data_IF_849579557305
#
_entry.id   IF_849579557305
#
_cell.length_a   1.000
_cell.length_b   1.000
_cell.length_c   1.000
_cell.angle_alpha   90.00
_cell.angle_beta   90.00
_cell.angle_gamma   90.00
#
_symmetry.space_group_name_H-M   'P 1'
#
loop_
_entity.id
_entity.type
_entity.pdbx_description
1 polymer ?
#
# COMPACT_ATOMS: atom_id res chain seq x y z
N UNK A 1 15.59 -13.32 6.07
CA UNK A 1 14.94 -12.13 6.45
C UNK A 1 14.08 -12.68 7.50
N UNK A 2 13.12 -14.04 7.47
CA UNK A 2 12.44 -14.62 8.65
C UNK A 2 13.52 -15.07 10.03
N UNK A 3 14.25 -15.85 9.91
CA UNK A 3 15.34 -15.56 10.94
C UNK A 3 15.46 -14.41 11.59
N UNK A 4 15.54 -13.36 11.56
CA UNK A 4 15.97 -12.03 11.95
C UNK A 4 14.35 -11.55 12.15
N UNK A 5 13.50 -11.29 11.61
CA UNK A 5 12.40 -10.89 11.94
C UNK A 5 11.52 -11.98 13.15
N UNK A 6 11.40 -13.04 13.31
CA UNK A 6 11.75 -14.31 14.55
C UNK A 6 12.37 -13.95 15.38
N UNK A 7 13.39 -13.53 15.44
CA UNK A 7 14.40 -13.07 16.83
C UNK A 7 14.01 -11.66 17.02
N UNK A 8 13.23 -10.60 16.49
CA UNK A 8 12.98 -9.50 17.19
C UNK A 8 11.80 -9.45 17.32
N UNK A 9 10.43 -10.70 16.73
CA UNK A 9 9.61 -11.16 17.74
C UNK A 9 9.96 -11.37 19.10
N UNK A 10 10.77 -12.50 19.34
CA UNK A 10 11.18 -13.19 20.44
C UNK A 10 11.40 -11.97 21.28
N UNK A 11 11.93 -11.07 21.06
CA UNK A 11 12.17 -9.92 21.79
C UNK A 11 11.19 -9.00 22.20
N UNK A 12 10.20 -8.98 21.62
CA UNK A 12 9.14 -8.42 22.18
C UNK A 12 9.05 -6.77 21.40
N UNK A 13 9.85 -6.67 20.05
CA UNK A 13 10.43 -5.72 19.51
C UNK A 13 9.25 -5.81 18.14
N UNK A 14 8.12 -5.29 18.26
CA UNK A 14 7.02 -5.70 16.80
C UNK A 14 7.81 -4.53 15.67
N UNK A 15 8.12 -3.47 16.33
CA UNK A 15 8.27 -2.44 15.21
C UNK A 15 9.42 -2.65 14.72
N UNK A 16 10.55 -2.96 14.85
CA UNK A 16 11.86 -3.45 14.24
C UNK A 16 11.31 -4.48 13.18
N UNK A 17 10.64 -5.57 13.83
CA UNK A 17 10.32 -7.01 13.03
C UNK A 17 9.20 -6.33 12.03
N UNK A 18 8.63 -5.54 11.84
CA UNK A 18 7.76 -4.86 10.97
C UNK A 18 9.12 -3.83 9.92
N UNK A 19 10.01 -3.09 10.15
CA UNK A 19 10.47 -2.83 9.30
C UNK A 19 11.43 -3.46 8.12
N UNK A 20 11.82 -5.08 9.02
CA UNK A 20 12.42 -5.71 8.39
C UNK A 20 11.73 -6.28 7.20
N UNK A 21 10.36 -6.76 7.53
CA UNK A 21 9.67 -7.42 6.75
C UNK A 21 8.99 -6.27 5.52
N UNK A 22 8.87 -4.83 6.01
CA UNK A 22 9.00 -3.89 4.64
C UNK A 22 9.79 -3.81 3.57
N UNK A 23 11.11 -3.77 4.56
CA UNK A 23 12.77 -3.80 3.47
C UNK A 23 12.49 -5.12 2.97
N UNK A 24 12.29 -6.24 3.28
CA UNK A 24 12.31 -7.32 2.70
C UNK A 24 11.19 -7.39 1.48
N UNK A 25 9.84 -6.75 1.60
CA UNK A 25 8.92 -6.99 0.58
C UNK A 25 9.16 -5.74 -0.32
N UNK A 26 9.95 -4.91 0.14
CA UNK A 26 10.69 -3.99 -1.28
C UNK A 26 11.67 -4.15 -2.25
N UNK A 27 12.73 -5.46 -1.11
CA UNK A 27 13.74 -5.38 -2.18
C UNK A 27 13.96 -7.03 -2.79
N UNK A 28 13.05 -7.46 -2.20
CA UNK A 28 12.81 -8.82 -3.41
C UNK A 28 11.88 -8.62 -4.59
N UNK A 29 12.95 -9.68 -5.59
CA UNK A 29 12.97 -9.83 -6.58
C UNK A 29 12.36 -11.21 -7.24
N UNK A 30 12.80 -11.96 -6.68
CA UNK A 30 11.24 -13.32 -6.89
C UNK A 30 10.28 -13.52 -6.42
N UNK A 31 9.33 -13.35 -7.22
CA UNK A 31 7.61 -13.52 -7.21
C UNK A 31 7.53 -14.77 -5.98
N UNK A 32 8.23 -15.97 -5.59
CA UNK A 32 8.16 -17.11 -4.39
C UNK A 32 8.45 -16.57 -3.25
N UNK A 33 9.21 -15.98 -3.06
CA UNK A 33 10.18 -15.36 -1.57
C UNK A 33 9.21 -13.99 -1.42
N UNK A 34 8.62 -13.42 -2.21
CA UNK A 34 7.63 -12.26 -1.66
C UNK A 34 6.58 -12.39 -1.43
N UNK A 35 5.58 -13.71 -1.97
CA UNK A 35 4.74 -14.69 -1.17
C UNK A 35 5.17 -15.05 0.15
N UNK A 36 6.32 -15.77 -0.01
CA UNK A 36 6.45 -16.05 1.21
C UNK A 36 7.03 -15.21 2.68
N UNK A 37 7.30 -13.96 2.42
CA UNK A 37 7.45 -12.79 3.29
C UNK A 37 6.15 -11.91 3.53
N UNK A 38 5.42 -12.44 2.61
CA UNK A 38 3.83 -11.88 2.54
C UNK A 38 3.26 -12.74 3.38
N UNK A 39 2.86 -14.00 3.11
CA UNK A 39 2.04 -15.06 4.05
C UNK A 39 3.12 -14.86 5.40
N UNK A 40 4.00 -14.67 5.74
CA UNK A 40 4.68 -14.77 6.99
C UNK A 40 4.43 -13.22 8.12
N UNK A 41 4.17 -12.03 6.99
CA UNK A 41 3.87 -10.76 7.54
C UNK A 41 2.62 -10.92 8.07
N UNK A 42 1.38 -11.01 7.36
CA UNK A 42 0.23 -10.98 7.46
C UNK A 42 -0.21 -12.28 8.61
N UNK A 43 0.88 -13.38 8.49
CA UNK A 43 0.36 -13.76 10.00
C UNK A 43 0.67 -13.48 11.40
N UNK A 44 1.98 -12.98 11.06
CA UNK A 44 2.29 -11.78 12.12
C UNK A 44 1.63 -10.91 12.92
N UNK A 45 0.85 -10.34 11.75
CA UNK A 45 -0.20 -9.18 12.26
C UNK A 45 -1.10 -9.82 12.54
N UNK A 46 -2.32 -10.77 11.60
CA UNK A 46 -2.72 -11.89 12.84
C UNK A 46 -3.10 -11.67 14.05
N UNK A 47 -1.67 -12.61 14.27
CA UNK A 47 -1.29 -13.41 15.56
C UNK A 47 -1.21 -12.31 16.37
N UNK A 48 -0.79 -11.15 16.23
CA UNK A 48 -0.88 -10.04 17.37
C UNK A 48 -1.75 -9.52 17.45
N UNK A 49 -2.73 -8.96 16.34
CA UNK A 49 -4.66 -8.80 16.44
C UNK A 49 -4.88 -9.83 17.53
N UNK A 50 -4.63 -10.84 17.15
CA UNK A 50 -5.48 -12.11 18.02
C UNK A 50 -5.07 -12.04 19.78
N UNK A 51 -3.70 -12.09 19.90
CA UNK A 51 -3.66 -11.55 21.07
C UNK A 51 -4.15 -10.59 21.63
N UNK A 52 -3.75 -9.24 21.35
CA UNK A 52 -4.48 -8.19 21.96
C UNK A 52 -6.10 -8.83 21.79
N UNK A 53 -7.06 -8.81 20.82
CA UNK A 53 -8.17 -9.30 21.00
C UNK A 53 -8.66 -10.34 22.26
N UNK A 54 -7.57 -11.35 22.15
CA UNK A 54 -7.30 -12.61 23.87
C UNK A 54 -7.64 -11.75 24.95
N UNK A 55 -6.70 -10.76 25.05
CA UNK A 55 -5.96 -9.87 26.40
C UNK A 55 -7.88 -8.73 26.62
N UNK A 56 -8.60 -8.63 25.57
CA UNK A 56 -9.04 -8.17 25.47
C UNK A 56 -10.38 -8.51 26.05
N UNK A 57 -10.87 -10.09 25.49
CA UNK A 57 -11.65 -10.81 26.16
C UNK A 57 -11.88 -11.37 27.26
N UNK A 58 -10.55 -11.69 27.40
CA UNK A 58 -9.86 -12.43 29.10
C UNK A 58 -10.25 -10.76 30.39
N UNK A 59 -10.40 -9.60 29.91
CA UNK A 59 -10.63 -8.20 30.79
C UNK A 59 -12.02 -8.16 30.46
N UNK A 60 -12.79 -9.00 30.04
CA UNK A 60 -14.21 -9.00 30.12
C UNK A 60 -15.23 -7.81 29.76
N UNK A 61 -14.40 -6.55 28.68
CA UNK A 61 -15.58 -5.69 28.22
C UNK A 61 -16.38 -6.05 27.42
N UNK A 62 -17.50 -6.24 28.33
CA UNK A 62 -18.74 -6.46 26.84
C UNK A 62 -19.04 -5.15 26.52
N UNK A 63 -19.55 -5.52 25.36
CA UNK A 63 -20.16 -4.58 23.78
C UNK A 63 -21.13 -3.82 24.75
N UNK A 64 -20.69 -2.75 25.49
CA UNK A 64 -21.99 -1.60 25.75
C UNK A 64 -21.03 -0.94 26.84
N UNK A 65 -21.50 0.54 26.01
CA UNK A 65 -22.30 1.18 26.72
C UNK A 65 -23.23 1.95 25.83
N UNK A 66 -24.43 1.74 25.83
CA UNK A 66 -25.05 3.13 25.90
C UNK A 66 -24.73 4.35 25.29
N UNK A 67 -24.17 4.91 24.40
CA UNK A 67 -23.69 6.74 23.75
C UNK A 67 -24.44 7.41 25.14
N UNK A 68 -23.99 8.07 26.20
CA UNK A 68 -24.53 8.82 26.76
C UNK A 68 -24.15 9.94 25.74
N UNK A 69 -24.42 10.73 24.82
CA UNK A 69 -24.46 11.99 24.24
C UNK A 69 -23.79 12.66 25.30
N UNK A 70 -23.02 13.46 25.60
CA UNK A 70 -21.93 14.25 26.47
C UNK A 70 -20.59 15.27 26.66
N UNK A 71 -20.85 16.29 25.36
CA UNK A 71 -19.81 17.44 25.64
C UNK A 71 -18.78 17.32 26.16
N UNK A 72 -17.75 18.55 25.13
CA UNK A 72 -16.72 18.96 25.39
C UNK A 72 -15.35 18.43 25.53
N UNK A 73 -14.68 18.96 24.16
CA UNK A 73 -13.07 18.18 24.31
C UNK A 73 -12.80 19.48 25.70
N UNK A 74 -11.46 18.77 26.29
CA UNK A 74 -10.36 19.60 27.27
C UNK A 74 -9.15 18.69 26.89
N UNK A 75 -8.05 20.14 26.98
CA UNK A 75 -6.97 19.23 26.37
C UNK A 75 -6.54 19.10 28.14
N UNK A 76 -5.24 18.16 27.36
CA UNK A 76 -3.92 18.15 29.08
C UNK A 76 -3.77 18.96 30.11
N UNK A 77 -4.18 19.28 30.77
CA UNK A 77 -3.87 19.49 32.53
C UNK A 77 -4.55 18.71 33.75
N UNK A 78 -3.95 18.33 34.53
CA UNK A 78 -4.51 18.08 35.54
C UNK A 78 -3.52 17.48 36.70
N UNK A 79 -2.73 18.73 37.57
CA UNK A 79 -2.34 18.55 38.99
C UNK A 79 -2.79 17.56 39.84
N UNK A 80 -1.60 16.77 40.49
CA UNK A 80 -2.31 15.79 41.31
C UNK A 80 -2.32 16.30 42.58
N UNK A 81 -3.72 16.38 42.74
CA UNK A 81 -4.31 16.40 44.63
C UNK A 81 -5.19 14.93 45.08
N UNK A 82 -4.81 14.37 46.09
CA UNK A 82 -4.76 13.23 46.72
C UNK A 82 -5.95 13.44 47.69
N UNK A 83 -7.58 13.20 47.14
CA UNK A 83 -8.22 12.91 48.40
C UNK A 83 -9.08 12.15 48.41
N UNK A 84 -9.26 11.26 49.84
CA UNK A 84 -9.13 9.83 50.11
C UNK A 84 -10.64 9.11 49.87
N UNK A 85 -10.55 7.56 49.35
CA UNK A 85 -10.99 6.53 48.92
C UNK A 85 -12.29 6.48 48.16
N UNK A 86 -13.13 7.73 48.13
CA UNK A 86 -14.48 8.07 47.07
C UNK A 86 -13.46 7.88 45.37
N UNK A 87 -11.92 8.32 44.94
CA UNK A 87 -11.37 8.81 44.19
C UNK A 87 -10.79 7.55 43.89
N UNK A 88 -10.63 6.11 44.64
CA UNK A 88 -10.12 5.52 43.64
C UNK A 88 -10.83 4.58 43.04
N UNK A 89 -11.83 4.62 43.08
CA UNK A 89 -12.83 3.95 41.64
C UNK A 89 -13.11 4.75 40.43
N UNK A 90 -13.24 6.14 40.83
CA UNK A 90 -12.70 6.80 39.98
C UNK A 90 -11.67 6.88 38.97
N UNK A 91 -10.17 6.88 40.00
CA UNK A 91 -9.19 6.94 39.55
C UNK A 91 -8.47 5.31 38.48
N UNK A 92 -9.00 4.46 39.26
CA UNK A 92 -9.00 3.00 38.84
C UNK A 92 -9.70 2.94 37.26
N UNK A 93 -11.10 3.57 37.34
CA UNK A 93 -11.93 3.80 36.31
C UNK A 93 -11.57 4.29 34.99
N UNK A 94 -10.61 5.34 35.64
CA UNK A 94 -10.01 6.64 34.84
C UNK A 94 -8.72 5.83 33.75
N UNK A 95 -7.95 5.36 34.59
CA UNK A 95 -6.70 4.51 34.44
C UNK A 95 -7.30 3.38 33.53
N UNK A 96 -8.37 2.45 33.79
CA UNK A 96 -9.00 1.27 33.16
C UNK A 96 -9.18 1.77 31.71
N UNK A 97 -10.44 3.12 31.65
CA UNK A 97 -10.74 3.27 30.39
C UNK A 97 -9.72 3.89 29.62
N UNK A 98 -8.86 4.81 29.57
CA UNK A 98 -7.46 5.14 29.10
C UNK A 98 -6.45 3.99 28.79
N UNK A 99 -6.42 3.44 29.41
CA UNK A 99 -5.55 1.83 29.37
C UNK A 99 -6.66 0.88 28.02
N UNK A 100 -7.83 0.76 28.30
CA UNK A 100 -8.49 0.11 27.79
C UNK A 100 -9.12 0.56 26.09
N UNK A 101 -8.77 2.15 26.35
CA UNK A 101 -9.32 2.68 24.97
C UNK A 101 -7.96 2.83 24.30
N UNK A 102 -6.88 2.39 24.64
CA UNK A 102 -5.66 2.68 24.33
C UNK A 102 -5.48 0.91 23.21
N UNK A 103 -6.06 0.07 24.54
CA UNK A 103 -6.07 -0.86 23.70
C UNK A 103 -7.11 -1.93 22.14
N UNK A 104 -8.06 -1.30 22.35
CA UNK A 104 -9.23 -1.08 21.35
C UNK A 104 -8.46 -0.04 20.22
N UNK A 105 -7.98 1.22 20.37
CA UNK A 105 -7.55 2.04 19.30
C UNK A 105 -6.00 1.38 19.02
N UNK A 106 -5.40 0.13 19.33
CA UNK A 106 -4.14 -0.53 19.28
C UNK A 106 -5.00 -1.43 18.47
N UNK A 107 -6.27 -1.84 18.23
CA UNK A 107 -6.66 -3.26 17.89
C UNK A 107 -6.87 -2.51 16.62
N UNK A 108 -8.01 -1.43 16.21
CA UNK A 108 -8.06 -0.69 15.30
C UNK A 108 -6.91 -0.51 14.21
N UNK A 109 -6.11 0.30 15.01
CA UNK A 109 -4.83 0.93 13.96
C UNK A 109 -4.29 -0.56 13.59
N UNK A 110 -4.13 -1.59 14.41
CA UNK A 110 -3.53 -2.96 13.70
C UNK A 110 -4.21 -3.65 12.71
N UNK A 111 -5.88 -3.22 12.44
CA UNK A 111 -6.82 -3.79 11.90
C UNK A 111 -6.42 -2.35 10.63
N UNK A 112 -6.33 -1.68 10.55
CA UNK A 112 -6.11 -0.64 9.51
C UNK A 112 -5.08 -0.55 8.82
N UNK A 113 -3.81 -0.99 9.62
CA UNK A 113 -2.57 -1.62 9.17
C UNK A 113 -2.67 -2.52 8.00
N UNK A 114 -3.68 -3.73 8.76
CA UNK A 114 -3.64 -4.99 7.93
C UNK A 114 -3.97 -4.76 6.62
N UNK A 115 -5.36 -3.85 6.72
CA UNK A 115 -6.40 -3.59 5.44
C UNK A 115 -4.97 -2.93 4.28
N UNK A 116 -4.44 -2.14 5.42
CA UNK A 116 -3.53 -1.26 4.00
C UNK A 116 -2.14 -2.14 3.63
N UNK A 117 -2.04 -3.17 4.21
CA UNK A 117 -0.83 -4.10 3.79
C UNK A 117 -1.43 -5.08 2.63
N UNK A 118 -2.85 -5.30 2.90
CA UNK A 118 -3.63 -6.45 1.74
C UNK A 118 -4.18 -5.56 0.70
N UNK A 119 -4.38 -4.23 0.86
CA UNK A 119 -4.71 -3.06 -0.41
C UNK A 119 -3.22 -3.20 -1.01
N UNK A 120 -2.45 -2.64 -0.39
CA UNK A 120 -1.00 -2.75 -0.79
C UNK A 120 -0.23 -3.86 -2.09
N UNK A 121 -0.64 -5.23 -1.77
CA UNK A 121 -0.34 -6.35 -1.87
C UNK A 121 -0.30 -6.34 -3.52
N UNK A 122 -1.38 -6.14 -4.45
CA UNK A 122 -1.17 -6.07 -5.72
C UNK A 122 0.03 -4.95 -6.14
N UNK A 123 -0.32 -3.92 -5.74
CA UNK A 123 1.05 -3.09 -6.01
C UNK A 123 2.32 -3.84 -5.67
N UNK A 124 2.73 -4.61 -4.90
CA UNK A 124 3.56 -4.59 -4.67
C UNK A 124 4.08 -6.29 -5.43
N UNK A 125 3.20 -6.96 -5.62
CA UNK A 125 3.32 -7.80 -6.55
C UNK A 125 3.85 -7.49 -7.72
N UNK A 126 3.22 -6.47 -8.12
CA UNK A 126 3.17 -5.91 -9.55
C UNK A 126 4.51 -5.53 -9.86
N UNK A 127 4.98 -4.82 -8.44
CA UNK A 127 6.66 -4.14 -8.48
C UNK A 127 7.49 -5.06 -8.78
N UNK A 128 7.20 -6.58 -7.96
CA UNK A 128 8.33 -7.97 -8.34
C UNK A 128 8.42 -7.87 -9.54
N UNK A 129 7.03 -8.46 -10.27
CA UNK A 129 7.40 -8.71 -11.32
C UNK A 129 8.00 -7.62 -12.70
N UNK A 130 7.98 -6.27 -12.30
CA UNK A 130 8.83 -5.75 -12.80
C UNK A 130 10.11 -5.49 -12.64
N UNK A 131 10.58 -5.76 -11.19
CA UNK A 131 12.06 -5.70 -11.33
C UNK A 131 12.41 -6.99 -12.08
N UNK A 132 11.77 -8.43 -11.89
CA UNK A 132 12.02 -9.46 -12.48
C UNK A 132 12.41 -9.35 -14.27
N UNK A 133 11.38 -8.38 -14.60
CA UNK A 133 11.42 -8.35 -15.89
C UNK A 133 10.81 -7.14 -16.42
N UNK A 134 12.21 -5.72 -16.34
CA UNK A 134 11.51 -4.26 -16.80
C UNK A 134 10.83 -3.83 -17.84
N UNK A 135 11.45 -5.41 -18.98
CA UNK A 135 10.92 -4.53 -20.22
C UNK A 135 9.63 -5.82 -20.76
N UNK A 136 8.79 -6.02 -19.74
CA UNK A 136 8.03 -6.77 -20.19
C UNK A 136 6.19 -5.95 -19.88
N UNK A 137 6.06 -5.78 -21.41
CA UNK A 137 5.03 -4.05 -21.58
C UNK A 137 3.34 -4.86 -20.83
N UNK A 138 3.55 -6.50 -20.75
CA UNK A 138 1.83 -6.58 -20.69
C UNK A 138 2.15 -6.34 -19.04
N UNK A 139 3.07 -6.27 -18.01
CA UNK A 139 2.56 -6.06 -17.03
C UNK A 139 2.59 -4.19 -16.52
N UNK A 140 3.03 -3.84 -17.28
CA UNK A 140 3.25 -2.33 -16.93
C UNK A 140 1.61 -1.80 -17.13
N UNK A 141 0.67 -2.33 -17.65
CA UNK A 141 -0.78 -2.24 -17.93
C UNK A 141 -1.55 -2.34 -16.88
N UNK A 142 -1.34 -3.62 -16.02
CA UNK A 142 -1.87 -3.62 -14.86
C UNK A 142 -1.67 -2.75 -13.26
N UNK A 143 -0.31 -2.61 -13.77
CA UNK A 143 0.25 -1.24 -12.84
C UNK A 143 -0.61 0.16 -12.86
N UNK A 144 -0.77 0.26 -13.85
CA UNK A 144 -1.50 1.98 -14.50
C UNK A 144 -2.84 1.22 -13.76
N UNK A 145 -3.58 0.36 -14.18
CA UNK A 145 -4.69 -0.06 -13.67
C UNK A 145 -4.62 0.03 -12.23
N UNK A 146 -4.09 0.00 -11.48
CA UNK A 146 -4.06 0.01 -9.70
C UNK A 146 -3.71 1.35 -9.67
N UNK A 147 -3.44 2.49 -10.20
CA UNK A 147 -3.15 3.62 -10.37
C UNK A 147 -4.48 4.50 -10.56
N UNK A 148 -5.56 3.74 -10.92
CA UNK A 148 -7.20 4.32 -11.40
C UNK A 148 -7.26 5.04 -10.15
N UNK A 149 -8.06 6.82 -10.94
CA UNK A 149 -8.04 7.41 -9.19
C UNK A 149 -7.29 9.04 -9.63
N UNK A 150 -5.74 8.50 -9.51
CA UNK A 150 -4.96 9.28 -9.29
C UNK A 150 -3.55 9.44 -10.60
N UNK A 151 -4.37 10.48 -11.67
CA UNK A 151 -3.72 10.48 -12.70
C UNK A 151 -2.20 10.53 -12.45
N UNK A 152 -1.63 12.01 -11.40
CA UNK A 152 -0.40 11.96 -11.45
C UNK A 152 0.76 10.98 -11.40
N UNK A 153 -0.29 9.72 -10.79
CA UNK A 153 1.00 8.41 -10.44
C UNK A 153 0.99 7.62 -11.61
N UNK A 154 -0.45 7.85 -12.51
CA UNK A 154 -0.72 6.97 -13.85
C UNK A 154 0.72 7.66 -14.90
N UNK A 155 0.61 9.05 -14.97
CA UNK A 155 1.60 9.68 -15.65
C UNK A 155 3.01 9.46 -15.52
N UNK A 156 3.50 9.09 -14.15
CA UNK A 156 4.43 8.95 -13.58
C UNK A 156 5.23 7.21 -14.36
N UNK A 157 3.96 6.40 -13.87
CA UNK A 157 4.03 4.89 -14.10
C UNK A 157 4.40 5.09 -15.54
N UNK A 158 3.50 5.76 -16.53
CA UNK A 158 4.22 5.45 -18.19
C UNK A 158 4.92 6.10 -18.22
N UNK A 159 5.61 7.37 -17.61
CA UNK A 159 6.88 7.87 -18.49
C UNK A 159 8.15 6.87 -18.31
N UNK A 160 8.07 6.19 -16.82
CA UNK A 160 8.86 5.23 -16.13
C UNK A 160 8.67 3.86 -17.12
N UNK A 161 7.66 3.29 -17.37
CA UNK A 161 7.51 2.25 -18.50
C UNK A 161 8.37 2.29 -19.83
N UNK A 162 7.87 3.37 -20.43
CA UNK A 162 8.32 4.30 -21.46
C UNK A 162 10.19 4.05 -21.54
N UNK A 163 10.83 4.76 -20.29
CA UNK A 163 12.16 5.05 -19.78
C UNK A 163 12.66 3.50 -20.15
N UNK A 164 11.95 2.87 -19.26
CA UNK A 164 12.81 1.29 -18.85
C UNK A 164 12.86 0.45 -20.07
N UNK A 165 11.59 0.18 -20.85
CA UNK A 165 11.10 -0.40 -21.96
C UNK A 165 11.99 -0.59 -22.89
N UNK A 166 12.96 -1.56 -23.33
CA UNK A 166 13.41 -1.23 -24.52
C UNK A 166 12.83 -2.38 -25.90
N UNK A 167 12.31 -1.57 -26.47
CA UNK A 167 11.40 -2.40 -27.60
C UNK A 167 12.18 -3.67 -28.26
N UNK A 168 12.93 -3.49 -28.63
CA UNK A 168 13.87 -4.52 -29.13
C UNK A 168 13.92 -5.80 -28.43
N UNK A 169 13.84 -5.67 -26.92
CA UNK A 169 14.26 -7.17 -26.12
C UNK A 169 12.07 -6.70 -25.25
N UNK A 170 11.40 -5.97 -25.60
CA UNK A 170 10.70 -6.26 -25.35
C UNK A 170 9.47 -7.18 -24.96
N UNK A 171 9.09 -7.91 -23.78
CA UNK A 171 8.07 -9.37 -24.29
C UNK A 171 6.37 -8.57 -24.51
N UNK A 172 5.69 -8.69 -25.17
CA UNK A 172 4.52 -8.04 -25.28
C UNK A 172 4.44 -7.15 -26.56
N UNK A 173 3.72 -6.07 -26.57
CA UNK A 173 3.64 -5.01 -27.64
C UNK A 173 4.03 -3.80 -27.08
N UNK A 174 5.05 -3.06 -27.17
CA UNK A 174 5.39 -1.49 -26.81
C UNK A 174 4.45 -0.21 -27.07
N UNK A 175 3.90 -0.39 -28.18
CA UNK A 175 3.24 0.68 -28.97
C UNK A 175 2.11 0.73 -28.13
N UNK A 176 1.33 -0.59 -27.78
CA UNK A 176 -0.09 -0.25 -26.29
C UNK A 176 0.38 0.83 -25.14
N UNK A 177 1.35 0.40 -24.80
CA UNK A 177 1.75 1.11 -23.59
C UNK A 177 2.06 3.33 -24.35
N UNK A 178 2.57 3.27 -25.54
CA UNK A 178 2.06 5.06 -26.03
C UNK A 178 0.77 5.14 -26.07
N UNK A 179 -0.46 4.18 -26.92
CA UNK A 179 -2.03 4.46 -27.07
C UNK A 179 -2.54 4.60 -25.63
N UNK A 180 -2.21 3.55 -25.10
CA UNK A 180 -2.50 3.40 -23.41
C UNK A 180 -2.51 4.72 -22.66
N UNK A 181 -0.62 5.61 -23.29
CA UNK A 181 -0.29 6.85 -22.40
C UNK A 181 -1.11 7.93 -23.10
N UNK A 182 -1.11 8.29 -24.48
CA UNK A 182 -2.18 9.15 -24.84
C UNK A 182 -3.07 8.75 -24.57
N UNK A 183 -4.21 8.57 -24.76
CA UNK A 183 -5.60 7.96 -24.27
C UNK A 183 -6.11 8.49 -23.06
N UNK A 184 -5.13 8.37 -22.12
CA UNK A 184 -4.81 9.23 -20.67
C UNK A 184 -5.00 10.24 -20.48
N UNK A 185 -3.87 11.08 -21.28
CA UNK A 185 -3.85 12.36 -21.94
C UNK A 185 -5.27 13.12 -22.48
N UNK A 186 -5.90 12.41 -23.20
CA UNK A 186 -7.27 12.64 -24.17
C UNK A 186 -8.32 12.78 -23.12
N UNK A 187 -8.21 11.81 -22.16
CA UNK A 187 -9.71 11.88 -20.88
C UNK A 187 -9.04 13.09 -20.17
N UNK A 188 -8.00 13.28 -19.72
CA UNK A 188 -7.68 14.73 -19.28
C UNK A 188 -8.14 15.98 -20.15
N UNK A 189 -8.28 15.77 -21.24
CA UNK A 189 -8.20 17.01 -22.37
C UNK A 189 -6.77 17.60 -22.92
N UNK A 190 -5.59 16.99 -22.19
CA UNK A 190 -4.48 17.67 -23.17
C UNK A 190 -4.21 17.17 -24.17
N UNK A 191 -4.97 17.52 -25.24
CA UNK A 191 -4.45 17.00 -26.95
C UNK A 191 -2.73 17.56 -27.07
N UNK A 192 -2.38 18.74 -26.53
CA UNK A 192 -1.07 19.37 -27.04
C UNK A 192 -0.23 18.05 -26.62
N UNK A 193 -0.01 17.78 -25.05
CA UNK A 193 1.11 16.85 -24.70
C UNK A 193 0.35 15.68 -24.97
N UNK A 194 -1.06 14.89 -25.67
CA UNK A 194 -0.97 13.70 -26.49
C UNK A 194 -0.18 13.86 -27.93
N UNK A 195 -0.52 14.50 -28.27
CA UNK A 195 0.80 14.57 -30.20
C UNK A 195 1.77 14.48 -29.57
N UNK A 196 2.26 15.00 -28.66
CA UNK A 196 4.09 15.02 -28.64
C UNK A 196 4.16 13.63 -27.81
N UNK A 197 3.46 12.81 -27.32
CA UNK A 197 3.73 11.71 -27.02
C UNK A 197 3.83 10.51 -28.17
N UNK A 198 2.68 11.07 -29.21
CA UNK A 198 2.81 10.26 -30.06
C UNK A 198 3.98 10.81 -31.23
N UNK A 199 4.31 11.75 -31.62
CA UNK A 199 5.34 11.90 -32.22
C UNK A 199 6.91 11.06 -31.51
N UNK A 200 7.20 11.47 -30.24
CA UNK A 200 7.87 10.69 -29.59
C UNK A 200 7.85 9.03 -29.95
N UNK A 201 6.55 8.59 -30.02
CA UNK A 201 6.31 7.28 -29.88
C UNK A 201 6.89 6.25 -31.16
N UNK A 202 6.69 7.71 -32.26
CA UNK A 202 7.01 7.59 -33.96
C UNK A 202 8.85 7.29 -34.41
N UNK A 203 9.29 7.84 -33.59
CA UNK A 203 10.89 7.88 -33.45
C UNK A 203 11.44 6.69 -32.82
N UNK A 204 10.20 5.93 -32.20
CA UNK A 204 10.89 4.65 -31.10
C UNK A 204 11.27 3.56 -32.50
N UNK A 205 12.57 2.85 -31.92
CA UNK A 205 12.72 1.90 -33.36
C UNK A 205 12.25 0.83 -32.95
N UNK A 206 10.86 0.10 -33.30
CA UNK A 206 10.61 -0.94 -32.74
C UNK A 206 11.12 -2.32 -33.76
N UNK A 207 10.72 -3.55 -32.76
CA UNK A 207 11.17 -4.68 -33.81
C UNK A 207 10.69 -5.19 -35.07
N UNK A 208 9.79 -4.60 -35.28
CA UNK A 208 8.46 -5.24 -36.16
C UNK A 208 7.82 -4.42 -36.66
N UNK A 209 7.97 -4.02 -38.02
CA UNK A 209 7.39 -2.92 -38.78
C UNK A 209 5.73 -3.19 -38.63
N UNK A 210 4.77 -3.90 -38.05
CA UNK A 210 3.68 -3.84 -37.80
C UNK A 210 3.17 -2.92 -36.29
N UNK A 211 3.97 -2.47 -35.77
CA UNK A 211 4.13 -1.82 -34.58
C UNK A 211 4.18 -0.19 -34.59
N UNK A 212 4.36 -0.14 -36.45
CA UNK A 212 4.70 1.72 -36.62
C UNK A 212 3.43 1.93 -37.02
N UNK A 213 2.57 1.01 -37.95
CA UNK A 213 1.29 0.65 -38.88
C UNK A 213 -0.02 1.53 -37.80
N UNK A 214 0.09 1.32 -36.51
CA UNK A 214 -1.10 1.59 -35.59
C UNK A 214 -0.69 3.17 -35.39
N UNK A 215 0.30 4.39 -35.38
CA UNK A 215 0.37 5.52 -35.34
C UNK A 215 -0.03 6.52 -36.46
N UNK A 216 0.31 5.65 -38.36
CA UNK A 216 -0.07 6.20 -39.30
C UNK A 216 -1.57 6.37 -39.59
N UNK A 217 -2.22 5.37 -39.27
CA UNK A 217 -4.05 5.00 -39.77
C UNK A 217 -4.85 6.07 -38.73
N UNK A 218 -4.20 7.02 -37.61
CA UNK A 218 -5.00 7.45 -36.87
C UNK A 218 -5.00 8.97 -37.31
N UNK A 219 -4.41 9.69 -38.05
CA UNK A 219 -4.35 10.63 -38.30
C UNK A 219 -5.24 11.21 -38.78
N UNK A 220 -5.88 12.74 -37.78
CA UNK A 220 -7.40 12.71 -38.69
C UNK A 220 -7.22 13.47 -39.85
N UNK A 221 -8.31 13.58 -40.84
CA UNK A 221 -7.61 14.44 -42.06
C UNK A 221 -8.79 15.57 -41.56
#
# INVERSE_FOLDING_TARGET
MDFLADYYIRRGLPEKARDIFEEGMMTVVIVKDFSVIFDAYSRFEESMIAYVMESLEELGISEDPAVDEGDGGDAFDCDVRLDDKRSKHKFEEKIFRGFWLKDKYDVDLRLARLEHLMDRRPELANSVLLRQNPHNVEQWHPRVKLFEGNPTKQILTYTEAVRTVDPMKAVGKPHTLWVAFAKLYENHKDVANARVIFDKAVQVNYKTVDNLAVFGVNGPK
#
